data_IF_291587896501
#
_entry.id   IF_291587896501
#
_cell.length_a   1.000
_cell.length_b   1.000
_cell.length_c   1.000
_cell.angle_alpha   90.00
_cell.angle_beta   90.00
_cell.angle_gamma   90.00
#
_symmetry.space_group_name_H-M   'P 1'
#
loop_
_entity.id
_entity.type
_entity.pdbx_description
1 polymer ?
#
# COMPACT_ATOMS: atom_id res chain seq x y z
N UNK A 1 12.66 -8.96 28.75
CA UNK A 1 11.38 -9.77 27.50
C UNK A 1 10.76 -10.86 28.57
N UNK A 2 11.06 -11.98 28.51
CA UNK A 2 10.74 -13.24 29.47
C UNK A 2 10.32 -13.26 30.74
N UNK A 3 11.29 -12.79 31.22
CA UNK A 3 10.86 -12.72 32.80
C UNK A 3 10.13 -11.43 33.22
N UNK A 4 8.97 -10.68 32.69
CA UNK A 4 8.28 -9.83 32.39
C UNK A 4 7.08 -10.67 32.16
N UNK A 5 6.84 -11.37 31.13
CA UNK A 5 5.82 -12.45 30.67
C UNK A 5 5.75 -13.47 31.56
N UNK A 6 6.79 -13.82 32.57
CA UNK A 6 6.94 -15.74 33.28
C UNK A 6 5.84 -14.41 34.75
N UNK A 7 6.09 -13.88 34.93
CA UNK A 7 5.99 -13.11 36.22
C UNK A 7 4.35 -12.62 36.12
N UNK A 8 3.89 -12.46 34.64
CA UNK A 8 2.06 -12.18 34.33
C UNK A 8 1.42 -13.34 34.55
N UNK A 9 -0.12 -13.49 35.55
CA UNK A 9 -0.44 -14.53 35.37
C UNK A 9 -1.36 -14.79 34.45
N UNK A 10 -1.63 -14.10 33.86
CA UNK A 10 -2.41 -14.12 32.12
C UNK A 10 -0.89 -14.86 30.86
N UNK A 11 -0.04 -14.72 30.97
CA UNK A 11 0.54 -15.32 29.68
C UNK A 11 1.72 -16.64 30.94
N UNK A 12 1.86 -16.35 31.70
CA UNK A 12 2.68 -17.50 32.45
C UNK A 12 2.09 -19.22 32.08
N UNK A 13 1.11 -19.50 32.21
CA UNK A 13 0.53 -20.61 31.03
C UNK A 13 1.35 -20.83 29.32
N UNK A 14 0.77 -19.22 28.81
CA UNK A 14 1.31 -19.64 27.79
C UNK A 14 2.81 -19.81 27.35
N UNK A 15 3.99 -19.62 28.30
CA UNK A 15 4.66 -19.65 28.34
C UNK A 15 5.55 -21.44 28.72
N UNK A 16 4.72 -21.96 29.46
CA UNK A 16 4.44 -23.65 29.87
C UNK A 16 4.24 -24.11 27.92
N UNK A 17 3.90 -23.46 27.69
CA UNK A 17 3.24 -24.41 26.10
C UNK A 17 4.51 -24.30 25.14
N UNK A 18 5.20 -25.74 24.58
CA UNK A 18 6.27 -25.56 23.79
C UNK A 18 6.06 -25.47 22.11
N UNK A 19 4.57 -24.80 22.18
CA UNK A 19 4.11 -24.73 20.63
C UNK A 19 4.13 -23.33 20.67
N UNK A 20 3.58 -22.45 21.85
CA UNK A 20 3.88 -20.96 21.76
C UNK A 20 5.50 -20.55 21.53
N UNK A 21 6.20 -21.29 22.57
CA UNK A 21 7.31 -20.92 22.16
C UNK A 21 8.27 -21.16 21.14
N UNK A 22 8.09 -21.83 20.46
CA UNK A 22 8.52 -22.07 18.76
C UNK A 22 8.40 -20.68 17.91
N UNK A 23 6.71 -20.84 18.30
CA UNK A 23 5.90 -19.40 17.77
C UNK A 23 7.08 -18.28 17.80
N UNK A 24 7.24 -17.55 19.21
CA UNK A 24 8.08 -16.55 19.54
C UNK A 24 9.10 -17.54 19.18
N UNK A 25 9.90 -17.98 18.86
CA UNK A 25 11.26 -18.44 18.61
C UNK A 25 11.57 -18.05 17.07
N UNK A 26 10.36 -18.37 16.17
CA UNK A 26 9.98 -17.89 14.77
C UNK A 26 10.10 -16.75 14.49
N UNK A 27 9.18 -16.05 15.22
CA UNK A 27 9.57 -14.63 15.04
C UNK A 27 10.15 -13.57 15.35
N UNK A 28 10.92 -14.01 16.65
CA UNK A 28 12.83 -13.70 16.35
C UNK A 28 13.31 -14.15 15.02
N UNK A 29 13.43 -14.89 14.90
CA UNK A 29 14.02 -15.15 13.43
C UNK A 29 13.64 -14.41 12.44
N UNK A 30 12.21 -13.71 12.32
CA UNK A 30 11.38 -13.53 11.07
C UNK A 30 10.68 -12.34 11.52
N UNK A 31 10.58 -11.07 11.39
CA UNK A 31 9.73 -10.35 11.84
C UNK A 31 8.09 -10.02 11.05
N UNK A 32 8.43 -10.47 9.81
CA UNK A 32 7.54 -10.28 8.20
C UNK A 32 6.08 -11.10 8.83
N UNK A 33 6.61 -12.43 9.87
CA UNK A 33 5.40 -13.38 10.01
C UNK A 33 4.68 -12.59 11.22
N UNK A 34 5.25 -12.08 11.98
CA UNK A 34 4.41 -11.43 12.84
C UNK A 34 2.91 -11.06 12.66
N UNK A 35 2.52 -10.46 11.23
CA UNK A 35 1.58 -10.15 10.98
C UNK A 35 0.12 -11.52 10.77
N UNK A 36 0.67 -12.69 10.99
CA UNK A 36 0.09 -13.75 10.85
C UNK A 36 -0.30 -13.87 12.21
N UNK A 37 0.67 -13.88 13.13
CA UNK A 37 0.79 -14.57 14.52
C UNK A 37 -0.28 -13.10 15.31
N UNK A 38 -0.59 -12.01 14.69
CA UNK A 38 -1.35 -11.17 15.40
C UNK A 38 -2.82 -11.58 15.49
N UNK A 39 -2.91 -12.70 14.88
CA UNK A 39 -4.50 -13.23 14.59
C UNK A 39 -4.91 -14.35 15.96
N UNK A 40 -3.37 -14.34 16.19
CA UNK A 40 -3.96 -15.39 17.36
C UNK A 40 -4.21 -14.37 18.79
N UNK A 41 -5.30 -14.77 20.01
CA UNK A 41 -5.23 -14.13 20.48
C UNK A 41 -4.28 -14.20 22.00
N UNK A 42 -3.43 -15.58 21.70
CA UNK A 42 -2.71 -15.58 22.76
C UNK A 42 -1.79 -14.93 22.60
N UNK A 43 -0.75 -14.65 21.73
CA UNK A 43 0.02 -13.70 20.84
C UNK A 43 -0.11 -12.39 21.41
N UNK A 44 -1.09 -11.80 21.18
CA UNK A 44 -1.55 -10.39 21.31
C UNK A 44 -1.75 -10.11 22.63
N UNK A 45 -1.52 -11.15 23.39
CA UNK A 45 -2.02 -11.54 24.73
C UNK A 45 -0.54 -10.81 25.46
N UNK A 46 0.91 -11.61 24.90
CA UNK A 46 1.84 -11.43 25.19
C UNK A 46 2.10 -10.41 24.53
N UNK A 47 2.29 -9.65 23.51
CA UNK A 47 2.82 -8.61 23.03
C UNK A 47 2.44 -7.68 23.55
N UNK A 48 1.04 -7.41 24.48
CA UNK A 48 0.20 -6.01 25.27
C UNK A 48 0.79 -5.84 26.67
N UNK A 49 0.97 -7.40 27.07
CA UNK A 49 1.74 -7.15 28.86
C UNK A 49 3.45 -6.67 28.22
N UNK A 50 4.29 -7.27 26.91
CA UNK A 50 5.59 -6.80 26.74
C UNK A 50 5.87 -4.92 26.48
N UNK A 51 4.38 -4.79 25.92
CA UNK A 51 4.66 -3.43 25.57
C UNK A 51 3.83 -2.41 26.56
N UNK A 52 3.22 -2.91 27.89
CA UNK A 52 3.18 -2.45 29.28
C UNK A 52 1.44 -2.11 28.62
N UNK A 53 0.57 -2.43 27.86
CA UNK A 53 -0.75 -1.90 27.79
C UNK A 53 -1.50 -3.13 27.98
N UNK A 54 -2.19 -2.94 29.54
CA UNK A 54 -2.70 -4.09 29.70
C UNK A 54 -4.21 -3.93 29.21
N UNK A 55 -4.13 -4.60 28.22
CA UNK A 55 -5.51 -4.80 27.00
C UNK A 55 -6.19 -6.03 27.39
N UNK A 56 -7.09 -5.56 28.21
CA UNK A 56 -8.65 -6.17 28.91
C UNK A 56 -9.02 -6.70 27.62
N UNK A 57 -8.83 -7.46 26.74
CA UNK A 57 -9.84 -7.71 25.61
C UNK A 57 -10.67 -8.88 26.44
N UNK A 58 -11.74 -8.61 26.32
CA UNK A 58 -13.13 -9.42 26.60
C UNK A 58 -13.86 -9.19 27.93
N UNK A 59 -14.68 -8.69 27.97
CA UNK A 59 -16.20 -8.59 29.30
C UNK A 59 -16.85 -7.64 28.56
N UNK A 60 -18.41 -8.16 28.64
CA UNK A 60 -19.38 -7.14 28.05
C UNK A 60 -19.37 -6.17 29.11
N UNK A 61 -19.94 -5.06 28.97
CA UNK A 61 -20.26 -3.59 29.82
C UNK A 61 -21.41 -4.14 30.51
N UNK A 62 -21.24 -4.46 31.90
CA UNK A 62 -21.84 -4.64 32.96
C UNK A 62 -21.59 -5.35 34.49
N UNK A 63 -20.98 -4.33 35.22
CA UNK A 63 -20.92 -4.55 36.73
C UNK A 63 -20.29 -3.78 37.88
N UNK A 64 -20.36 -2.17 38.25
CA UNK A 64 -20.01 -2.54 39.87
C UNK A 64 -18.45 -1.96 40.20
N UNK A 65 -18.69 -1.01 40.51
CA UNK A 65 -18.23 -0.03 41.60
C UNK A 65 -16.99 0.08 42.09
N UNK A 66 -16.49 1.87 42.08
CA UNK A 66 -15.78 2.13 43.11
C UNK A 66 -14.52 1.86 43.76
N UNK A 67 -13.36 2.73 43.78
CA UNK A 67 -12.54 2.53 44.39
C UNK A 67 -11.18 3.99 44.09
N UNK A 68 -11.40 5.29 44.85
CA UNK A 68 -10.35 6.31 45.08
C UNK A 68 -9.11 6.11 44.52
N UNK A 69 -8.17 7.36 44.01
CA UNK A 69 -7.05 7.88 44.88
C UNK A 69 -6.09 8.40 43.43
N UNK A 70 -6.23 9.45 42.96
CA UNK A 70 -5.57 11.04 44.04
C UNK A 70 -4.41 11.44 43.47
N UNK A 71 -4.11 11.92 42.90
CA UNK A 71 -3.10 13.41 42.85
C UNK A 71 -2.77 13.67 41.18
N UNK A 72 -3.62 15.63 41.35
CA UNK A 72 -2.45 16.44 40.74
C UNK A 72 -2.48 16.34 39.13
N UNK A 73 -2.32 16.95 37.96
CA UNK A 73 -1.98 18.35 37.93
C UNK A 73 -2.71 19.08 36.94
N UNK A 74 -2.89 20.67 37.43
CA UNK A 74 -3.12 21.64 35.73
C UNK A 74 -4.50 21.62 35.53
N UNK A 75 -5.49 22.57 36.09
CA UNK A 75 -6.36 23.36 35.08
C UNK A 75 -5.90 24.19 34.11
N UNK A 76 -5.75 23.72 32.93
CA UNK A 76 -5.84 24.26 31.75
C UNK A 76 -7.45 24.40 31.11
N UNK A 77 -8.19 25.50 31.48
CA UNK A 77 -9.49 26.00 30.82
C UNK A 77 -9.50 25.38 29.34
N UNK A 78 -10.15 24.50 28.85
CA UNK A 78 -10.59 23.70 28.04
C UNK A 78 -11.24 24.72 27.19
N UNK A 79 -11.41 25.81 26.44
CA UNK A 79 -12.49 26.66 25.92
C UNK A 79 -12.89 25.81 24.91
N UNK A 80 -13.89 25.36 24.57
CA UNK A 80 -14.79 24.44 23.86
C UNK A 80 -14.74 25.11 22.37
N UNK A 81 -13.47 24.28 21.57
CA UNK A 81 -14.10 24.96 19.83
C UNK A 81 -15.35 24.28 19.50
N UNK A 82 -16.51 24.55 19.01
CA UNK A 82 -17.84 24.54 18.61
C UNK A 82 -16.81 23.68 17.26
N UNK A 83 -15.86 23.80 15.96
CA UNK A 83 -15.43 23.32 15.80
C UNK A 83 -14.73 22.09 15.48
N UNK A 84 -14.33 20.90 16.66
CA UNK A 84 -13.76 19.51 16.30
C UNK A 84 -14.32 18.39 15.23
N UNK A 85 -14.19 18.67 14.15
CA UNK A 85 -14.31 18.00 13.03
C UNK A 85 -14.28 16.16 13.45
N UNK A 86 -15.28 15.67 13.66
CA UNK A 86 -15.15 14.56 13.91
C UNK A 86 -13.96 13.87 13.57
N UNK A 87 -13.19 13.10 14.58
CA UNK A 87 -12.17 12.15 14.11
C UNK A 87 -12.22 11.62 12.89
N UNK A 88 -11.64 11.63 11.97
CA UNK A 88 -12.34 10.23 10.79
C UNK A 88 -12.27 9.16 11.64
N UNK A 89 -13.69 8.85 11.01
CA UNK A 89 -14.35 7.37 11.43
C UNK A 89 -12.91 6.66 10.63
N UNK A 90 -12.37 6.00 11.35
CA UNK A 90 -11.67 5.12 10.88
C UNK A 90 -12.29 3.95 10.40
N UNK A 91 -12.70 3.89 8.88
CA UNK A 91 -13.63 3.11 8.51
C UNK A 91 -12.24 1.33 8.57
N UNK A 92 -13.53 0.36 8.90
CA UNK A 92 -12.79 -0.67 9.14
C UNK A 92 -12.38 -0.88 7.72
N UNK A 93 -10.90 -1.41 7.97
CA UNK A 93 -10.38 -2.35 6.64
C UNK A 93 -11.13 -3.12 6.12
N UNK A 94 -11.85 -3.13 5.23
CA UNK A 94 -12.78 -4.24 4.33
C UNK A 94 -11.83 -4.69 4.16
N UNK A 95 -11.65 -6.39 4.61
CA UNK A 95 -10.84 -7.66 3.79
C UNK A 95 -10.42 -7.52 2.58
N UNK A 96 -8.96 -7.30 2.51
CA UNK A 96 -8.46 -6.96 1.27
C UNK A 96 -8.85 -8.04 0.35
N UNK A 97 -9.61 -7.99 -0.21
CA UNK A 97 -10.48 -9.35 -0.94
C UNK A 97 -9.21 -10.56 -1.49
N UNK A 98 -9.51 -11.25 -1.30
CA UNK A 98 -8.43 -12.89 -1.31
C UNK A 98 -7.95 -12.55 -3.01
N UNK A 99 -6.99 -12.83 -3.37
CA UNK A 99 -6.28 -12.23 -4.73
C UNK A 99 -7.27 -13.46 -5.29
N UNK A 100 -8.49 -12.68 -6.50
CA UNK A 100 -9.17 -13.40 -7.20
C UNK A 100 -7.78 -14.31 -8.55
N UNK A 101 -8.60 -15.65 -8.39
CA UNK A 101 -7.82 -16.61 -9.60
C UNK A 101 -7.85 -15.48 -10.90
N UNK A 102 -6.40 -14.96 -11.04
CA UNK A 102 -6.10 -14.41 -12.26
C UNK A 102 -6.53 -14.96 -13.68
N UNK A 103 -7.84 -14.14 -14.16
CA UNK A 103 -8.73 -14.42 -15.32
C UNK A 103 -7.48 -15.07 -16.22
N UNK A 104 -8.47 -15.40 -17.57
CA UNK A 104 -7.37 -15.47 -19.14
C UNK A 104 -7.53 -14.36 -19.14
N UNK A 105 -8.53 -13.41 -18.90
CA UNK A 105 -8.15 -11.79 -19.79
C UNK A 105 -7.23 -11.22 -18.79
N UNK A 106 -6.71 -11.10 -17.42
CA UNK A 106 -5.45 -10.51 -16.94
C UNK A 106 -4.33 -11.12 -17.55
N UNK A 107 -4.23 -12.49 -17.15
CA UNK A 107 -3.12 -13.15 -18.10
C UNK A 107 -2.80 -12.28 -19.63
N UNK A 108 -4.24 -12.42 -20.54
CA UNK A 108 -3.60 -11.48 -21.79
C UNK A 108 -3.13 -10.22 -22.19
N UNK A 109 -4.32 -9.19 -20.64
CA UNK A 109 -3.69 -8.14 -20.57
C UNK A 109 -2.25 -7.80 -20.20
N UNK A 110 -1.38 -8.96 -19.45
CA UNK A 110 -0.17 -8.60 -18.70
C UNK A 110 0.63 -9.40 -19.77
N UNK A 111 0.77 -10.14 -20.69
CA UNK A 111 1.08 -10.14 -22.07
C UNK A 111 1.10 -9.58 -22.91
N UNK A 112 0.22 -8.85 -23.36
CA UNK A 112 -0.32 -7.66 -24.34
C UNK A 112 0.85 -6.33 -23.80
N UNK A 113 0.56 -6.20 -22.47
CA UNK A 113 1.76 -4.95 -21.91
C UNK A 113 2.98 -5.40 -22.07
N UNK A 114 3.25 -6.64 -21.88
CA UNK A 114 4.90 -6.89 -21.84
C UNK A 114 5.21 -7.37 -23.46
N UNK A 115 4.31 -7.33 -24.70
CA UNK A 115 4.72 -7.01 -25.92
C UNK A 115 4.71 -5.45 -26.26
N UNK A 116 3.88 -4.73 -25.49
CA UNK A 116 4.00 -3.09 -25.86
C UNK A 116 5.23 -2.67 -24.82
N UNK A 117 5.83 -3.12 -24.29
CA UNK A 117 6.83 -2.36 -23.68
C UNK A 117 7.94 -3.07 -23.98
N UNK A 118 8.02 -4.28 -24.70
CA UNK A 118 9.12 -4.58 -25.90
C UNK A 118 9.54 -3.62 -26.74
N UNK A 119 7.92 -3.20 -27.19
CA UNK A 119 8.13 -2.00 -28.67
C UNK A 119 8.56 -1.22 -27.99
N UNK A 120 7.98 -0.39 -26.96
CA UNK A 120 8.81 0.57 -26.05
C UNK A 120 9.92 0.43 -25.84
N UNK A 121 10.46 -0.44 -25.79
CA UNK A 121 12.09 -0.32 -25.19
C UNK A 121 12.84 -0.68 -26.79
N UNK A 122 12.50 -1.00 -27.99
CA UNK A 122 12.91 -0.49 -28.86
C UNK A 122 12.67 0.09 -29.65
N UNK A 123 11.59 0.94 -29.91
CA UNK A 123 11.65 2.46 -29.84
C UNK A 123 12.26 2.91 -29.31
N UNK A 124 12.78 3.09 -27.83
CA UNK A 124 14.06 4.21 -26.86
C UNK A 124 15.24 4.05 -27.66
N UNK A 125 15.21 2.17 -28.36
CA UNK A 125 16.86 2.11 -28.65
C UNK A 125 16.89 2.82 -29.83
N UNK A 126 16.18 2.63 -30.96
CA UNK A 126 15.88 3.92 -32.25
C UNK A 126 16.18 5.16 -31.60
N UNK A 127 15.20 5.86 -30.62
CA UNK A 127 15.44 7.38 -30.54
C UNK A 127 16.84 7.60 -29.97
N UNK A 128 17.97 6.35 -28.84
CA UNK A 128 18.80 6.84 -28.78
C UNK A 128 20.13 7.00 -29.75
N UNK A 129 19.34 6.52 -30.96
CA UNK A 129 20.36 6.27 -32.10
C UNK A 129 19.81 7.50 -32.78
N UNK A 130 19.46 8.22 -32.55
CA UNK A 130 18.20 9.53 -33.25
C UNK A 130 17.72 9.44 -34.53
N UNK A 131 17.27 8.02 -34.42
CA UNK A 131 16.08 7.05 -35.59
C UNK A 131 14.97 7.19 -35.04
N UNK A 132 14.48 8.54 -35.38
CA UNK A 132 12.85 8.89 -34.66
C UNK A 132 11.56 8.83 -35.21
N UNK A 133 11.83 8.42 -37.26
CA UNK A 133 10.82 7.80 -37.50
C UNK A 133 10.29 6.64 -36.95
N UNK A 134 11.66 5.17 -37.31
CA UNK A 134 11.51 4.00 -36.42
C UNK A 134 10.99 4.29 -35.25
N UNK A 135 11.97 4.99 -34.06
CA UNK A 135 11.19 5.11 -32.20
C UNK A 135 9.88 5.61 -32.79
N UNK A 136 9.22 6.16 -33.13
CA UNK A 136 7.64 6.66 -33.74
C UNK A 136 6.65 5.39 -33.50
N UNK A 137 7.42 4.92 -34.62
CA UNK A 137 6.60 3.59 -35.13
C UNK A 137 6.33 2.53 -34.13
N UNK A 138 7.28 2.23 -34.02
CA UNK A 138 7.56 1.12 -32.19
C UNK A 138 6.78 1.74 -31.32
N UNK A 139 6.70 3.03 -30.90
CA UNK A 139 5.65 3.77 -29.54
C UNK A 139 4.26 3.58 -30.42
N UNK A 140 3.72 3.88 -31.73
CA UNK A 140 2.74 3.49 -32.18
C UNK A 140 1.91 2.23 -31.85
N UNK A 141 2.81 1.29 -32.11
CA UNK A 141 2.50 -0.29 -32.36
C UNK A 141 2.21 -0.31 -30.42
N UNK A 142 3.32 -0.22 -29.66
CA UNK A 142 3.10 -0.05 -28.22
C UNK A 142 2.23 0.76 -27.65
N UNK A 143 1.49 1.52 -28.00
CA UNK A 143 0.39 2.43 -27.85
C UNK A 143 -1.14 1.58 -28.48
N UNK A 144 -1.24 0.56 -29.63
CA UNK A 144 -2.06 0.09 -30.17
C UNK A 144 -1.97 -1.20 -29.39
N UNK A 145 -1.24 -1.68 -29.08
CA UNK A 145 -1.40 -3.47 -28.04
C UNK A 145 -1.59 -3.01 -26.78
N UNK A 146 -1.00 -2.05 -25.91
CA UNK A 146 -1.75 -2.02 -24.87
C UNK A 146 -1.88 -0.31 -24.58
N UNK A 147 -2.54 0.22 -24.24
CA UNK A 147 -2.42 1.93 -23.68
C UNK A 147 -2.25 1.99 -22.47
N UNK A 148 -1.34 2.76 -22.48
CA UNK A 148 -0.25 3.67 -21.40
C UNK A 148 0.08 4.75 -22.08
N UNK A 149 -0.04 5.91 -20.53
CA UNK A 149 0.40 7.38 -20.80
C UNK A 149 1.59 7.31 -21.16
N UNK A 150 2.58 6.44 -20.72
CA UNK A 150 4.44 6.35 -20.77
C UNK A 150 4.55 6.10 -22.73
N UNK A 151 3.55 5.47 -23.38
CA UNK A 151 4.00 5.50 -24.76
C UNK A 151 3.34 6.90 -25.02
N UNK A 152 2.69 7.00 -24.87
CA UNK A 152 2.58 8.75 -25.81
C UNK A 152 3.07 9.83 -25.68
N UNK A 153 4.43 9.63 -24.54
CA UNK A 153 4.99 10.67 -23.87
C UNK A 153 6.09 10.64 -24.45
N UNK A 154 6.43 9.20 -24.60
CA UNK A 154 7.85 9.13 -25.36
C UNK A 154 7.69 9.44 -26.88
N UNK A 155 6.17 9.05 -27.59
CA UNK A 155 6.41 9.52 -28.61
C UNK A 155 6.56 11.00 -29.05
N UNK A 156 5.68 11.86 -28.08
CA UNK A 156 5.55 12.84 -28.08
C UNK A 156 7.41 13.82 -28.21
N UNK A 157 7.90 12.96 -27.21
CA UNK A 157 9.50 13.61 -27.54
C UNK A 157 10.09 13.16 -28.68
N UNK A 158 9.77 11.65 -29.23
CA UNK A 158 10.44 11.10 -30.22
C UNK A 158 10.00 11.98 -31.76
N UNK A 159 8.71 12.82 -31.70
CA UNK A 159 8.43 13.53 -32.51
C UNK A 159 9.04 15.31 -32.20
N UNK A 160 9.09 15.24 -31.26
CA UNK A 160 9.83 16.90 -30.91
C UNK A 160 11.44 16.88 -31.39
N UNK A 161 11.90 15.68 -31.09
CA UNK A 161 13.27 15.33 -31.45
C UNK A 161 13.72 15.27 -32.92
N UNK A 162 13.05 15.40 -33.69
CA UNK A 162 12.29 15.03 -35.46
C UNK A 162 12.18 16.57 -35.81
N UNK A 163 11.73 17.52 -34.68
CA UNK A 163 11.37 18.76 -35.43
C UNK A 163 9.62 18.80 -35.47
N UNK A 164 8.95 17.71 -35.58
CA UNK A 164 7.44 17.58 -35.50
C UNK A 164 6.91 18.19 -34.55
N UNK A 165 6.92 19.53 -34.20
CA UNK A 165 6.40 19.97 -32.61
C UNK A 165 4.97 20.11 -32.97
N UNK A 166 4.00 20.29 -33.80
CA UNK A 166 2.31 20.06 -34.00
C UNK A 166 2.15 18.52 -33.13
N UNK A 167 2.81 17.36 -34.18
CA UNK A 167 2.31 15.93 -33.98
C UNK A 167 2.97 15.88 -32.40
N UNK A 168 3.78 16.41 -31.80
CA UNK A 168 4.56 16.25 -30.25
C UNK A 168 3.72 16.90 -29.35
N UNK A 169 2.77 17.92 -29.83
CA UNK A 169 1.93 18.82 -28.64
C UNK A 169 0.24 17.79 -29.08
N UNK A 170 0.21 17.39 -30.76
CA UNK A 170 -0.87 15.98 -30.65
C UNK A 170 -0.85 15.30 -29.49
N UNK A 171 0.43 14.79 -29.63
CA UNK A 171 0.73 13.28 -28.69
C UNK A 171 0.41 13.67 -26.65
N UNK A 172 0.84 14.84 -26.68
CA UNK A 172 0.83 14.96 -25.60
C UNK A 172 0.06 15.41 -24.65
N UNK A 173 -0.99 15.97 -25.87
CA UNK A 173 -2.72 16.26 -25.47
C UNK A 173 -3.45 15.10 -25.57
N UNK A 174 -3.10 14.36 -25.89
CA UNK A 174 -3.75 12.60 -26.18
C UNK A 174 -3.31 12.07 -24.38
N UNK A 175 -2.18 12.21 -24.45
CA UNK A 175 -1.69 11.43 -23.24
C UNK A 175 -2.17 12.05 -21.88
N UNK A 176 -2.33 13.40 -21.98
CA UNK A 176 -3.14 14.09 -20.88
C UNK A 176 -4.63 14.14 -20.96
N UNK A 177 -5.68 13.86 -22.21
CA UNK A 177 -6.84 13.24 -22.49
C UNK A 177 -6.97 11.93 -21.77
N UNK A 178 -6.06 11.19 -22.56
CA UNK A 178 -5.88 9.46 -22.17
C UNK A 178 -5.96 9.46 -20.44
N UNK A 179 -5.13 10.44 -19.90
CA UNK A 179 -4.36 10.25 -18.61
C UNK A 179 -5.69 10.38 -17.39
N UNK A 180 -6.76 11.64 -18.07
CA UNK A 180 -7.35 12.25 -17.22
C UNK A 180 -8.90 10.84 -17.21
N UNK A 181 -9.17 10.47 -18.83
CA UNK A 181 -9.93 8.98 -18.75
C UNK A 181 -9.58 7.97 -17.53
N UNK A 182 -8.39 7.84 -17.41
CA UNK A 182 -8.12 6.71 -16.83
C UNK A 182 -7.43 6.61 -15.06
N UNK A 183 -7.79 8.10 -14.65
CA UNK A 183 -7.38 9.05 -13.76
C UNK A 183 -6.03 8.30 -13.17
N UNK A 184 -5.20 8.84 -13.88
CA UNK A 184 -3.87 8.29 -13.64
C UNK A 184 -3.26 9.10 -12.62
N UNK A 185 -2.07 8.77 -11.87
CA UNK A 185 -1.69 10.05 -11.10
C UNK A 185 -1.05 10.73 -12.19
N UNK A 186 -1.67 12.30 -11.24
CA UNK A 186 -1.02 13.68 -11.76
C UNK A 186 0.29 13.57 -12.04
N UNK A 187 1.49 12.94 -11.43
CA UNK A 187 2.57 12.97 -11.21
C UNK A 187 2.83 12.22 -12.79
N UNK A 188 2.15 11.80 -13.19
CA UNK A 188 2.21 10.62 -14.81
C UNK A 188 2.36 11.10 -15.79
N UNK A 189 1.12 12.27 -15.82
CA UNK A 189 0.38 12.98 -16.73
C UNK A 189 1.55 14.26 -16.81
N UNK A 190 1.89 14.87 -15.64
CA UNK A 190 2.76 15.81 -15.97
C UNK A 190 4.33 15.58 -16.02
N UNK A 191 4.39 14.71 -16.25
CA UNK A 191 5.70 14.11 -17.41
C UNK A 191 6.19 14.51 -18.76
#
# INVERSE_FOLDING_TARGET
MFQKLANNPKTAPLLADAEFMNKLQRLRTNPNDVGLEMQDPRFLQVMSVLLGIDMQFGAPPGAGQQGAGGAREAEEEDVEMPDARPPPKYEEKKPEPEPEPETEEDKAAKEAKAKADEEKKKGTEFYKKRKFDEAIEHYNKAWETHKDIVYLTNLGAAKFEKGDYQGAIESCQQAVEYGREILADFKLIAK
#
